data_IF_004454376247
#
_entry.id   IF_004454376247
#
_cell.length_a   1.000
_cell.length_b   1.000
_cell.length_c   1.000
_cell.angle_alpha   90.00
_cell.angle_beta   90.00
_cell.angle_gamma   90.00
#
_symmetry.space_group_name_H-M   'P 1'
#
loop_
_entity.id
_entity.type
_entity.pdbx_description
1 polymer ?
#
# COMPACT_ATOMS: atom_id res chain seq x y z
N UNK A 1 -3.05 -3.96 23.91
CA UNK A 1 -1.03 -3.56 23.72
C UNK A 1 -0.72 -3.35 25.52
N UNK A 2 0.18 -4.17 26.22
CA UNK A 2 0.30 -3.60 27.67
C UNK A 2 1.76 -2.87 27.30
N UNK A 3 1.53 -1.71 28.46
CA UNK A 3 2.20 -0.51 29.11
C UNK A 3 4.00 -1.28 28.03
N UNK A 4 4.70 -1.98 28.91
CA UNK A 4 5.77 -2.87 28.47
C UNK A 4 6.20 -3.02 26.83
N UNK A 5 5.42 -3.13 26.21
CA UNK A 5 5.35 -3.32 24.36
C UNK A 5 5.73 -2.19 23.92
N UNK A 6 5.04 -1.06 24.76
CA UNK A 6 5.05 0.26 23.73
C UNK A 6 6.44 0.71 24.04
N UNK A 7 6.85 0.30 25.65
CA UNK A 7 8.19 0.55 26.14
C UNK A 7 9.67 -0.16 25.18
N UNK A 8 9.47 -1.14 24.92
CA UNK A 8 10.09 -2.15 24.08
C UNK A 8 10.42 -1.62 22.71
N UNK A 9 9.25 -1.20 22.28
CA UNK A 9 8.88 -0.47 20.69
C UNK A 9 9.66 0.61 20.40
N UNK A 10 9.35 1.99 21.41
CA UNK A 10 10.38 2.91 21.68
C UNK A 10 11.79 2.67 21.59
N UNK A 11 12.14 2.21 22.37
CA UNK A 11 13.53 1.37 22.96
C UNK A 11 14.16 1.34 21.31
N UNK A 12 13.45 0.34 20.98
CA UNK A 12 14.08 -0.63 19.54
C UNK A 12 14.10 0.61 18.46
N UNK A 13 13.12 1.53 18.57
CA UNK A 13 13.07 2.68 17.32
C UNK A 13 14.53 3.83 17.60
N UNK A 14 14.80 4.12 18.81
CA UNK A 14 15.80 4.78 19.49
C UNK A 14 17.02 4.12 19.01
N UNK A 15 17.22 2.79 19.45
CA UNK A 15 18.56 1.91 19.11
C UNK A 15 18.49 2.04 17.81
N UNK A 16 17.51 1.77 16.75
CA UNK A 16 18.14 2.42 15.44
C UNK A 16 18.24 3.25 14.46
N UNK A 17 17.98 4.34 14.96
CA UNK A 17 17.80 5.92 15.05
C UNK A 17 19.47 6.38 15.54
N UNK A 18 19.93 5.65 16.54
CA UNK A 18 21.46 5.52 16.70
C UNK A 18 22.35 4.97 16.09
N UNK A 19 22.20 3.84 15.89
CA UNK A 19 22.89 3.18 14.60
C UNK A 19 22.77 4.08 13.37
N UNK A 20 21.79 4.88 12.88
CA UNK A 20 21.78 5.59 11.47
C UNK A 20 22.46 6.20 11.85
N UNK A 21 22.31 7.32 12.75
CA UNK A 21 22.84 8.24 12.97
C UNK A 21 24.89 8.51 13.22
N UNK A 22 25.38 6.86 13.55
CA UNK A 22 26.94 6.39 13.52
C UNK A 22 27.12 5.86 12.50
N UNK A 23 26.56 5.49 11.11
CA UNK A 23 26.63 5.24 9.83
C UNK A 23 26.64 6.69 9.17
N UNK A 24 28.63 7.13 9.31
CA UNK A 24 29.05 8.20 9.25
C UNK A 24 29.02 8.36 7.94
N UNK A 25 28.16 7.72 6.81
CA UNK A 25 27.80 8.58 5.52
C UNK A 25 26.57 8.26 5.18
N UNK A 26 26.03 8.20 5.86
CA UNK A 26 23.97 8.42 5.53
C UNK A 26 23.56 9.71 5.42
N UNK A 27 22.91 10.28 3.89
CA UNK A 27 22.47 11.54 3.92
C UNK A 27 21.25 11.81 4.81
N UNK A 28 21.25 12.87 5.33
CA UNK A 28 20.14 13.45 6.64
C UNK A 28 18.76 12.69 5.57
N UNK A 29 18.53 12.65 4.30
CA UNK A 29 17.30 12.35 3.71
C UNK A 29 17.17 11.19 4.15
N UNK A 30 17.83 9.99 4.07
CA UNK A 30 17.64 8.56 4.31
C UNK A 30 17.47 8.41 5.72
N UNK A 31 17.74 9.01 6.70
CA UNK A 31 17.60 8.88 8.04
C UNK A 31 16.22 8.93 8.10
N UNK A 32 15.91 10.61 7.41
CA UNK A 32 14.25 10.92 7.60
C UNK A 32 13.39 9.80 7.18
N UNK A 33 13.68 9.28 5.52
CA UNK A 33 13.03 8.16 4.94
C UNK A 33 12.83 6.88 6.11
N UNK A 34 13.87 6.42 6.74
CA UNK A 34 13.90 5.31 7.78
C UNK A 34 13.08 5.43 8.58
N UNK A 35 13.24 6.56 9.47
CA UNK A 35 12.35 6.94 10.59
C UNK A 35 10.52 7.10 9.95
N UNK A 36 10.77 7.77 9.00
CA UNK A 36 9.28 7.36 8.47
C UNK A 36 8.76 6.03 7.79
N UNK A 37 9.40 5.27 7.69
CA UNK A 37 9.66 3.97 6.63
C UNK A 37 9.41 3.12 8.42
N UNK A 38 10.08 3.10 9.50
CA UNK A 38 9.43 2.41 10.57
C UNK A 38 8.18 2.80 10.64
N UNK A 39 8.13 3.99 11.30
CA UNK A 39 6.40 4.48 11.74
C UNK A 39 5.08 4.03 10.98
N UNK A 40 5.45 4.15 9.36
CA UNK A 40 4.70 3.75 8.61
C UNK A 40 4.57 1.87 8.52
N UNK A 41 5.89 1.18 8.59
CA UNK A 41 5.82 0.04 9.32
C UNK A 41 4.84 -0.62 10.68
N UNK A 42 5.09 0.15 11.52
CA UNK A 42 4.07 0.29 12.53
C UNK A 42 2.72 0.63 12.63
N UNK A 43 2.37 1.44 12.07
CA UNK A 43 0.97 1.89 11.62
C UNK A 43 0.14 0.42 10.69
N UNK A 44 0.89 0.63 9.53
CA UNK A 44 0.81 -0.70 8.57
C UNK A 44 0.62 -2.04 8.95
N UNK A 45 1.09 -1.98 10.06
CA UNK A 45 1.38 -3.34 10.93
C UNK A 45 -0.25 -3.62 11.25
N UNK A 46 -0.65 -2.68 12.68
CA UNK A 46 -1.33 -2.60 13.12
C UNK A 46 -2.70 -2.80 12.35
N UNK A 47 -2.49 -2.07 11.51
CA UNK A 47 -3.86 -1.94 10.71
C UNK A 47 -4.23 -3.66 9.90
N UNK A 48 -3.16 -3.80 9.43
CA UNK A 48 -3.31 -5.22 9.27
C UNK A 48 -4.10 -6.36 10.18
N UNK A 49 -3.24 -6.39 11.07
CA UNK A 49 -3.83 -7.54 12.38
C UNK A 49 -5.12 -7.06 12.85
N UNK A 50 -5.84 -5.86 12.65
CA UNK A 50 -7.21 -5.13 13.26
C UNK A 50 -7.93 -6.33 12.96
N UNK A 51 -8.93 -6.06 14.14
CA UNK A 51 -10.13 -7.35 13.68
C UNK A 51 -9.91 -9.02 13.55
N UNK A 52 -8.67 -9.08 13.69
CA UNK A 52 -7.99 -10.57 13.90
C UNK A 52 -7.15 -10.83 15.26
N UNK A 53 -7.66 -12.02 15.91
CA UNK A 53 -7.14 -12.30 17.39
C UNK A 53 -6.04 -13.52 17.20
N UNK A 54 -5.09 -12.68 17.15
CA UNK A 54 -3.56 -13.12 17.59
C UNK A 54 -2.95 -13.21 18.82
N UNK A 55 -2.68 -14.16 19.42
CA UNK A 55 -1.89 -14.63 20.37
C UNK A 55 -0.31 -13.90 20.62
N UNK A 56 -0.33 -12.92 21.00
CA UNK A 56 1.18 -12.44 20.85
C UNK A 56 2.10 -12.85 22.43
N UNK A 57 1.68 -13.75 23.07
CA UNK A 57 1.69 -14.58 24.71
C UNK A 57 2.83 -15.69 24.09
N UNK A 58 2.84 -16.48 22.86
CA UNK A 58 3.20 -17.73 21.82
C UNK A 58 4.08 -17.25 21.20
N UNK A 59 5.41 -17.99 20.78
CA UNK A 59 6.11 -17.95 19.28
C UNK A 59 5.21 -17.90 18.09
N UNK A 60 4.36 -18.86 17.89
CA UNK A 60 3.43 -19.55 16.72
C UNK A 60 2.28 -18.10 16.86
N UNK A 61 2.03 -17.02 17.73
CA UNK A 61 1.09 -15.99 17.69
C UNK A 61 2.17 -14.54 16.63
N UNK A 62 3.58 -14.88 16.59
CA UNK A 62 4.53 -14.27 16.15
C UNK A 62 4.15 -14.66 14.87
N UNK A 63 4.38 -15.93 14.70
CA UNK A 63 4.34 -16.44 12.77
C UNK A 63 3.28 -16.07 12.18
N UNK A 64 2.21 -16.23 12.68
CA UNK A 64 1.13 -15.56 12.80
C UNK A 64 0.39 -14.25 12.36
N UNK A 65 0.95 -13.58 12.81
CA UNK A 65 1.23 -12.00 12.82
C UNK A 65 1.81 -11.52 11.81
N UNK A 66 2.98 -12.08 11.40
CA UNK A 66 4.15 -12.38 9.94
C UNK A 66 3.47 -12.27 9.08
N UNK A 67 2.44 -13.86 8.78
CA UNK A 67 1.78 -14.40 8.02
C UNK A 67 1.02 -13.42 7.11
N UNK A 68 0.23 -12.70 8.11
CA UNK A 68 -1.16 -12.01 8.08
C UNK A 68 -0.60 -10.26 7.51
N UNK A 69 0.85 -9.98 8.09
CA UNK A 69 1.16 -9.11 7.65
C UNK A 69 2.06 -8.81 6.33
N UNK A 70 2.40 -9.99 5.99
CA UNK A 70 3.06 -10.13 4.87
C UNK A 70 2.08 -10.33 3.81
N UNK A 71 0.72 -11.25 3.69
CA UNK A 71 -0.32 -11.54 2.86
C UNK A 71 -0.88 -10.31 2.69
N UNK A 72 -1.06 -9.17 3.79
CA UNK A 72 -2.01 -7.90 3.91
C UNK A 72 -0.80 -6.84 2.75
N UNK A 73 0.23 -7.04 2.62
CA UNK A 73 1.55 -6.05 1.72
C UNK A 73 1.75 -6.75 0.46
N UNK A 74 1.55 -8.26 0.39
CA UNK A 74 1.39 -8.47 -0.97
C UNK A 74 0.07 -7.88 -1.68
N UNK A 75 -1.21 -8.35 -0.95
CA UNK A 75 -2.36 -7.68 -1.61
C UNK A 75 -2.23 -6.33 -1.92
N UNK A 76 -1.54 -5.26 -1.15
CA UNK A 76 -1.49 -3.90 -1.57
C UNK A 76 -0.28 -3.95 -2.64
N UNK A 77 0.41 -4.41 -2.61
CA UNK A 77 1.23 -4.46 -4.03
C UNK A 77 0.80 -4.91 -5.15
N UNK A 78 -0.27 -5.64 -5.12
CA UNK A 78 -0.83 -6.17 -6.40
C UNK A 78 -2.16 -5.03 -6.62
N UNK A 79 -2.41 -4.63 -5.47
CA UNK A 79 -3.43 -3.70 -5.95
C UNK A 79 -2.80 -2.55 -6.89
N UNK A 80 -1.78 -1.87 -5.83
CA UNK A 80 -1.16 -0.64 -6.28
C UNK A 80 -0.35 -0.93 -7.84
N UNK A 81 0.04 -1.97 -8.33
CA UNK A 81 0.24 -2.31 -9.37
C UNK A 81 -0.97 -2.18 -10.53
N UNK A 82 -1.72 -3.01 -10.07
CA UNK A 82 -3.59 -2.95 -10.65
C UNK A 82 -3.80 -1.49 -11.21
N UNK A 83 -3.89 -0.50 -10.08
CA UNK A 83 -4.35 0.51 -9.91
C UNK A 83 -3.22 1.27 -11.10
N UNK A 84 -2.09 1.22 -10.60
CA UNK A 84 -1.01 1.70 -11.79
C UNK A 84 -1.20 1.06 -13.29
N UNK A 85 -1.31 -0.11 -13.67
CA UNK A 85 -1.37 0.03 -14.94
C UNK A 85 -2.76 0.22 -15.41
N UNK A 86 -3.86 0.08 -14.78
CA UNK A 86 -5.17 0.80 -15.24
C UNK A 86 -4.94 2.30 -15.73
N UNK A 87 -4.41 3.14 -14.68
CA UNK A 87 -4.43 4.42 -15.02
C UNK A 87 -3.22 4.27 -16.56
N UNK A 88 -2.40 3.88 -16.91
CA UNK A 88 -1.73 3.84 -17.54
C UNK A 88 -2.02 3.64 -19.17
N UNK A 89 -3.27 2.06 -18.61
CA UNK A 89 -4.00 2.15 -19.99
C UNK A 89 -5.27 3.69 -20.41
N UNK A 90 -5.65 4.04 -19.52
CA UNK A 90 -5.92 5.02 -19.81
C UNK A 90 -5.77 5.77 -20.81
N UNK A 91 -6.94 6.20 -21.80
CA UNK A 91 -6.86 7.18 -22.84
C UNK A 91 -6.70 8.85 -22.20
N UNK A 92 -5.37 8.96 -22.29
CA UNK A 92 -5.82 10.66 -21.39
C UNK A 92 -5.80 11.78 -22.33
N UNK A 93 -6.84 11.58 -23.28
CA UNK A 93 -7.11 12.74 -24.24
C UNK A 93 -7.88 13.86 -23.06
N UNK A 94 -7.58 14.99 -24.00
CA UNK A 94 -8.10 16.36 -22.75
C UNK A 94 -9.65 16.23 -23.14
N UNK A 95 -10.22 15.24 -24.27
CA UNK A 95 -11.85 15.25 -24.35
C UNK A 95 -12.09 13.57 -24.29
N UNK A 96 -12.96 13.44 -23.34
CA UNK A 96 -13.52 12.09 -23.10
C UNK A 96 -14.55 12.06 -24.21
N UNK A 97 -13.59 11.37 -25.75
CA UNK A 97 -15.22 11.51 -26.83
C UNK A 97 -15.94 9.71 -26.63
N UNK A 98 -16.93 9.85 -25.38
CA UNK A 98 -17.66 8.98 -25.27
C UNK A 98 -18.00 8.79 -27.29
N UNK A 99 -17.99 7.23 -27.69
CA UNK A 99 -18.70 6.70 -29.12
C UNK A 99 -19.70 7.53 -28.69
N UNK A 100 -20.04 8.53 -29.63
CA UNK A 100 -21.47 8.82 -29.36
C UNK A 100 -21.75 7.87 -31.33
N UNK A 101 -22.87 6.65 -30.76
CA UNK A 101 -23.40 5.98 -31.50
C UNK A 101 -24.73 6.56 -32.87
N UNK A 102 -24.00 7.66 -32.13
CA UNK A 102 -25.05 8.66 -33.43
C UNK A 102 -24.68 8.45 -35.47
N UNK A 103 -23.56 8.00 -35.61
CA UNK A 103 -23.31 7.06 -36.97
C UNK A 103 -22.96 6.28 -37.28
N UNK A 104 -24.05 5.06 -36.65
CA UNK A 104 -24.65 3.93 -36.69
C UNK A 104 -25.98 3.63 -37.15
N UNK A 105 -26.80 4.87 -36.32
CA UNK A 105 -27.77 4.83 -36.36
C UNK A 105 -28.77 5.24 -37.76
N UNK A 106 -28.51 6.05 -38.30
CA UNK A 106 -28.67 7.13 -39.50
C UNK A 106 -28.50 6.68 -40.75
N UNK A 107 -27.84 5.32 -41.03
CA UNK A 107 -27.29 4.94 -42.55
C UNK A 107 -28.40 3.66 -42.26
N UNK A 108 -29.09 3.28 -41.08
CA UNK A 108 -29.08 1.35 -41.39
C UNK A 108 -31.14 1.38 -41.37
N UNK A 109 -31.71 2.55 -41.88
CA UNK A 109 -32.90 2.06 -42.27
C UNK A 109 -34.01 2.85 -43.33
N UNK A 110 -33.68 4.39 -43.86
CA UNK A 110 -34.47 5.19 -43.91
C UNK A 110 -34.05 4.99 -45.12
N UNK A 111 -32.97 4.60 -45.80
CA UNK A 111 -32.24 4.49 -47.68
C UNK A 111 -32.26 3.11 -47.65
N UNK A 112 -32.80 2.27 -46.88
CA UNK A 112 -33.04 0.83 -47.44
C UNK A 112 -34.44 1.14 -47.76
N UNK A 113 -35.52 1.55 -47.74
CA UNK A 113 -36.93 2.18 -47.27
C UNK A 113 -37.51 2.66 -48.38
N UNK A 114 -36.54 3.26 -49.42
CA UNK A 114 -36.36 4.17 -51.00
C UNK A 114 -35.98 3.28 -51.88
#
# INVERSE_FOLDING_TARGET
MTLGFIVILILGLIAIVVVLLKLKNLPKLFAFFLITMLIFVYFSFNISISGKYVDFRNPSGWVEAGGIYLSWLSSTFQNAKSITLHAISLDWKPKNESIKNSDLENESIWEKLK
#
